data_IF_989749665049
#
_entry.id   IF_989749665049
#
_cell.length_a   1.000
_cell.length_b   1.000
_cell.length_c   1.000
_cell.angle_alpha   90.00
_cell.angle_beta   90.00
_cell.angle_gamma   90.00
#
_symmetry.space_group_name_H-M   'P 1'
#
loop_
_entity.id
_entity.type
_entity.pdbx_description
1 polymer ?
#
# COMPACT_ATOMS: atom_id res chain seq x y z
N UNK A 1 29.98 27.79 39.42
CA UNK A 1 30.27 26.04 39.52
C UNK A 1 29.31 25.45 39.68
N UNK A 2 28.32 24.74 38.75
CA UNK A 2 27.89 23.45 38.63
C UNK A 2 26.70 23.50 39.59
N UNK A 3 25.43 23.16 38.99
CA UNK A 3 24.95 21.90 37.97
C UNK A 3 22.96 21.81 37.52
N UNK A 4 22.66 22.80 36.80
CA UNK A 4 21.11 22.39 36.42
C UNK A 4 20.48 20.40 36.26
N UNK A 5 20.25 20.24 37.48
CA UNK A 5 19.52 18.77 37.54
C UNK A 5 18.24 18.65 37.01
N UNK A 6 17.92 19.45 35.73
CA UNK A 6 16.85 18.95 34.74
C UNK A 6 16.87 18.48 33.43
N UNK A 7 17.75 17.70 32.97
CA UNK A 7 17.63 16.88 32.03
C UNK A 7 16.67 16.16 32.31
N UNK A 8 15.80 15.54 30.74
CA UNK A 8 14.84 14.79 30.87
C UNK A 8 13.30 15.29 30.95
N UNK A 9 12.94 16.38 30.99
CA UNK A 9 11.64 16.67 30.17
C UNK A 9 11.44 17.45 28.79
N UNK A 10 10.97 16.54 28.05
CA UNK A 10 10.62 16.96 26.99
C UNK A 10 11.23 15.93 25.19
N UNK A 11 11.15 15.13 25.35
CA UNK A 11 11.93 14.71 24.11
C UNK A 11 10.37 13.32 24.10
N UNK A 12 9.42 13.97 23.07
CA UNK A 12 8.38 13.30 23.08
C UNK A 12 7.62 14.48 22.47
N UNK A 13 7.83 14.61 21.02
CA UNK A 13 6.66 14.92 20.16
C UNK A 13 6.98 14.76 18.85
N UNK A 14 8.36 13.83 17.77
CA UNK A 14 8.52 13.89 16.73
C UNK A 14 7.85 12.49 16.22
N UNK A 15 6.07 12.02 16.95
CA UNK A 15 5.79 11.50 15.56
C UNK A 15 5.77 11.78 14.10
N UNK A 16 6.74 11.09 13.67
CA UNK A 16 6.73 11.49 12.22
C UNK A 16 5.56 10.44 11.40
N UNK A 17 4.69 11.21 11.06
CA UNK A 17 3.94 10.41 9.98
C UNK A 17 5.04 10.55 8.91
N UNK A 18 5.52 9.46 9.44
CA UNK A 18 5.87 8.63 7.93
C UNK A 18 4.39 8.39 7.00
N UNK A 19 3.98 8.48 6.29
CA UNK A 19 3.12 7.70 5.54
C UNK A 19 3.57 6.36 5.01
N UNK A 20 3.32 5.03 6.11
CA UNK A 20 3.68 3.78 5.41
C UNK A 20 4.00 3.50 3.95
N UNK A 21 4.73 3.69 3.63
CA UNK A 21 5.24 3.70 2.07
C UNK A 21 4.74 1.71 2.08
N UNK A 22 3.36 1.78 1.83
CA UNK A 22 3.26 0.17 1.76
C UNK A 22 4.33 -0.05 0.37
N UNK A 23 5.18 -1.05 0.05
CA UNK A 23 5.79 -1.13 -0.77
C UNK A 23 4.95 -2.16 -1.63
N UNK A 24 4.43 -1.46 -2.64
CA UNK A 24 3.91 -1.89 -3.84
C UNK A 24 4.96 -3.08 -4.14
N UNK A 25 4.59 -4.15 -4.49
CA UNK A 25 5.21 -5.32 -5.00
C UNK A 25 5.63 -4.71 -6.36
N UNK A 26 7.45 -5.62 -6.42
CA UNK A 26 7.85 -5.28 -7.57
C UNK A 26 6.92 -4.97 -8.99
N UNK A 27 7.14 -3.99 -9.53
CA UNK A 27 6.52 -3.70 -10.89
C UNK A 27 6.73 -5.15 -12.01
N UNK A 28 5.99 -5.55 -12.28
CA UNK A 28 6.10 -6.84 -13.70
C UNK A 28 6.25 -6.45 -14.69
N UNK A 29 7.64 -5.33 -14.73
CA UNK A 29 8.18 -4.81 -15.87
C UNK A 29 9.40 -5.72 -16.57
N UNK A 30 9.91 -6.41 -16.22
CA UNK A 30 11.13 -7.27 -16.95
C UNK A 30 10.70 -8.27 -17.92
N UNK A 31 9.14 -8.58 -18.03
CA UNK A 31 8.41 -9.33 -18.78
C UNK A 31 8.38 -8.30 -20.81
N UNK A 32 8.78 -7.18 -19.94
CA UNK A 32 9.11 -5.82 -21.39
C UNK A 32 10.33 -5.41 -21.66
N UNK A 33 10.81 -5.50 -23.28
CA UNK A 33 12.10 -4.97 -23.53
C UNK A 33 12.63 -4.30 -22.80
N UNK A 34 14.09 -3.34 -22.25
CA UNK A 34 14.73 -2.80 -21.78
C UNK A 34 14.23 -1.17 -21.83
N UNK A 35 13.88 -1.13 -23.62
CA UNK A 35 13.78 0.48 -23.99
C UNK A 35 12.00 0.60 -23.20
N UNK A 36 11.07 -0.32 -23.46
CA UNK A 36 9.92 0.01 -22.56
C UNK A 36 9.67 -0.17 -21.11
N UNK A 37 10.62 -0.25 -20.70
CA UNK A 37 10.61 -1.01 -18.97
C UNK A 37 10.18 0.75 -18.29
N UNK A 38 10.78 2.22 -18.31
CA UNK A 38 10.79 3.53 -17.69
C UNK A 38 9.31 3.38 -17.83
N UNK A 39 8.28 3.26 -18.78
CA UNK A 39 7.25 3.36 -19.05
C UNK A 39 6.45 2.54 -18.62
N UNK A 40 6.51 1.01 -18.64
CA UNK A 40 5.91 0.43 -17.63
C UNK A 40 6.17 0.64 -15.77
N UNK A 41 7.02 1.02 -15.42
CA UNK A 41 7.03 1.30 -14.07
C UNK A 41 6.49 2.69 -13.56
N UNK A 42 6.32 3.83 -14.46
CA UNK A 42 5.56 5.30 -14.68
C UNK A 42 4.22 4.68 -14.44
N UNK A 43 3.49 3.57 -15.37
CA UNK A 43 2.16 3.02 -15.44
C UNK A 43 1.97 2.09 -14.17
N UNK A 44 2.35 1.26 -13.78
CA UNK A 44 2.67 0.60 -12.41
C UNK A 44 2.59 1.75 -11.59
N UNK A 45 3.57 2.73 -11.24
CA UNK A 45 3.21 3.52 -10.43
C UNK A 45 1.91 4.44 -10.41
N UNK A 46 1.69 4.43 -11.46
CA UNK A 46 0.20 5.52 -11.96
C UNK A 46 -0.90 4.51 -11.42
N UNK A 47 -1.08 3.01 -11.68
CA UNK A 47 -2.12 2.51 -11.36
C UNK A 47 -1.91 2.26 -9.52
N UNK A 48 -1.43 1.71 -9.27
CA UNK A 48 -0.79 1.42 -7.79
C UNK A 48 -1.70 2.90 -7.24
N UNK A 49 -1.50 4.56 -7.84
CA UNK A 49 -2.11 5.80 -6.78
C UNK A 49 -3.44 5.53 -6.78
N UNK A 50 -3.54 5.36 -8.14
CA UNK A 50 -5.66 5.16 -8.53
C UNK A 50 -5.83 3.80 -8.05
N UNK A 51 -5.55 2.70 -7.32
CA UNK A 51 -5.76 1.77 -6.41
C UNK A 51 -6.00 2.51 -5.16
N UNK A 52 -5.03 2.79 -4.73
CA UNK A 52 -5.01 3.88 -3.42
C UNK A 52 -6.57 3.80 -2.34
N UNK A 53 -7.19 4.62 -2.79
CA UNK A 53 -8.64 4.76 -2.40
C UNK A 53 -9.35 3.49 -1.90
N UNK A 54 -9.30 2.57 -2.81
CA UNK A 54 -10.52 1.43 -2.58
C UNK A 54 -9.80 0.16 -1.51
N UNK A 55 -7.94 0.35 -1.70
CA UNK A 55 -7.58 -0.49 -0.88
C UNK A 55 -7.43 -0.10 0.16
N UNK A 56 -7.47 1.55 0.80
CA UNK A 56 -7.95 2.37 1.76
C UNK A 56 -9.14 1.76 2.76
N UNK A 57 -9.84 1.65 1.32
CA UNK A 57 -11.56 1.40 2.03
C UNK A 57 -11.76 0.55 2.59
N UNK A 58 -11.41 -0.37 1.50
CA UNK A 58 -11.36 -1.94 1.99
C UNK A 58 -10.66 -2.32 3.54
N UNK A 59 -10.05 -1.53 3.68
CA UNK A 59 -8.97 -2.17 5.22
C UNK A 59 -9.64 -1.64 6.02
N UNK A 60 -10.40 -0.30 5.78
CA UNK A 60 -11.36 0.53 7.06
C UNK A 60 -12.76 -0.34 7.23
N UNK A 61 -13.27 -0.93 6.59
CA UNK A 61 -14.35 -1.78 6.35
C UNK A 61 -13.88 -2.95 6.99
N UNK A 62 -12.98 -3.76 7.11
CA UNK A 62 -12.30 -4.66 7.89
C UNK A 62 -12.41 -4.49 9.09
N UNK A 63 -11.50 -3.68 9.42
CA UNK A 63 -11.36 -3.33 10.60
C UNK A 63 -12.57 -2.83 11.63
N UNK A 64 -13.78 -1.90 10.83
CA UNK A 64 -14.98 -1.78 11.18
C UNK A 64 -15.73 -3.22 12.07
N UNK A 65 -15.85 -3.99 10.44
CA UNK A 65 -16.30 -5.13 10.71
C UNK A 65 -15.92 -6.37 11.88
N UNK A 66 -14.17 -6.15 12.01
CA UNK A 66 -13.49 -6.75 12.94
C UNK A 66 -14.41 -5.97 14.19
N UNK A 67 -14.56 -4.76 14.73
CA UNK A 67 -14.37 -4.21 15.89
C UNK A 67 -15.88 -4.48 16.05
N UNK A 68 -16.80 -4.62 15.23
CA UNK A 68 -18.17 -4.82 15.56
C UNK A 68 -18.42 -6.67 15.51
N UNK A 69 -17.66 -7.26 15.62
CA UNK A 69 -17.75 -8.69 16.05
C UNK A 69 -18.40 -9.49 14.56
N UNK A 70 -18.07 -9.20 13.73
CA UNK A 70 -19.09 -9.32 12.09
C UNK A 70 -18.19 -10.60 11.66
N UNK A 71 -17.16 -10.46 11.61
CA UNK A 71 -15.76 -10.92 11.53
C UNK A 71 -15.06 -11.68 12.76
N UNK A 72 -13.83 -13.05 12.48
CA UNK A 72 -13.11 -13.13 13.17
C UNK A 72 -12.05 -13.31 12.53
N UNK A 73 -10.99 -13.45 13.41
CA UNK A 73 -9.76 -13.49 12.81
C UNK A 73 -9.15 -13.93 11.22
N UNK A 74 -9.82 -15.48 11.62
CA UNK A 74 -9.10 -16.35 9.87
C UNK A 74 -10.28 -15.46 8.87
N UNK A 75 -11.66 -15.31 8.78
CA UNK A 75 -12.37 -14.38 8.28
C UNK A 75 -12.09 -13.47 7.40
N UNK A 76 -11.14 -12.65 8.17
CA UNK A 76 -10.41 -11.38 8.00
C UNK A 76 -9.21 -11.69 6.94
N UNK A 77 -8.55 -12.49 7.41
CA UNK A 77 -7.10 -13.18 6.49
C UNK A 77 -7.53 -13.82 5.32
N UNK A 78 -8.55 -14.84 5.26
CA UNK A 78 -9.01 -14.84 4.14
C UNK A 78 -9.56 -14.35 3.43
N UNK A 79 -10.94 -13.15 3.64
CA UNK A 79 -11.19 -11.87 2.79
C UNK A 79 -10.01 -11.13 2.20
N UNK A 80 -9.10 -10.45 3.23
CA UNK A 80 -8.21 -9.81 2.45
C UNK A 80 -6.93 -10.23 1.77
N UNK A 81 -6.51 -11.82 1.73
CA UNK A 81 -5.91 -12.26 1.13
C UNK A 81 -6.75 -12.42 -0.62
N UNK A 82 -8.25 -13.09 -0.48
CA UNK A 82 -9.13 -12.80 -1.49
C UNK A 82 -8.67 -11.34 -2.44
N UNK A 83 -8.92 -10.47 -1.45
CA UNK A 83 -9.14 -8.84 -2.25
C UNK A 83 -7.76 -8.44 -2.86
N UNK A 84 -6.64 -8.82 -1.97
CA UNK A 84 -5.43 -8.47 -2.70
C UNK A 84 -4.79 -9.36 -3.76
N UNK A 85 -5.18 -10.72 -4.13
CA UNK A 85 -4.75 -11.49 -5.30
C UNK A 85 -6.08 -10.64 -6.44
N UNK A 86 -7.20 -10.49 -6.44
CA UNK A 86 -8.47 -9.59 -6.99
C UNK A 86 -7.39 -8.25 -7.56
N UNK A 87 -7.16 -7.62 -6.83
CA UNK A 87 -6.64 -6.79 -7.31
C UNK A 87 -5.27 -5.99 -7.69
N UNK A 88 -4.77 -7.08 -7.53
CA UNK A 88 -3.59 -7.44 -8.14
C UNK A 88 -3.61 -7.78 -9.69
N UNK A 89 -4.53 -8.68 -9.34
CA UNK A 89 -4.86 -9.07 -11.34
C UNK A 89 -5.35 -8.08 -12.25
N UNK A 90 -6.47 -7.32 -11.47
CA UNK A 90 -6.70 -6.23 -11.96
C UNK A 90 -6.17 -4.96 -12.52
N UNK A 91 -4.56 -5.28 -11.41
CA UNK A 91 -3.52 -4.47 -11.73
C UNK A 91 -2.89 -4.71 -13.15
N UNK A 92 -2.65 -6.11 -13.18
CA UNK A 92 -1.97 -6.55 -14.06
C UNK A 92 -2.52 -6.46 -15.54
N UNK A 93 -3.84 -6.50 -15.27
CA UNK A 93 -4.85 -6.18 -16.62
C UNK A 93 -4.84 -4.92 -17.32
N UNK A 94 -4.63 -3.43 -16.12
CA UNK A 94 -5.04 -2.91 -16.58
C UNK A 94 -3.36 -1.99 -17.17
N UNK A 95 -2.55 -2.77 -16.48
CA UNK A 95 -0.92 -2.88 -17.01
C UNK A 95 -1.00 -3.18 -18.94
N UNK A 96 -1.28 -4.15 -18.93
CA UNK A 96 -1.29 -4.62 -19.86
C UNK A 96 -1.43 -4.09 -20.75
N UNK A 97 -2.95 -3.72 -20.90
CA UNK A 97 -3.82 -2.35 -21.44
C UNK A 97 -2.82 -1.17 -21.75
N UNK A 98 -2.66 -0.42 -20.88
CA UNK A 98 -2.17 0.53 -21.15
C UNK A 98 -0.76 0.01 -21.48
N UNK A 99 0.46 -0.60 -21.60
CA UNK A 99 1.64 -0.87 -22.81
C UNK A 99 1.11 -1.18 -23.91
N UNK A 100 -0.39 -1.18 -24.41
CA UNK A 100 -0.79 -1.70 -25.56
C UNK A 100 -1.35 -0.53 -26.43
N UNK A 101 -1.33 -0.15 -25.26
CA UNK A 101 -2.20 1.60 -26.18
C UNK A 101 -1.35 2.69 -26.52
N UNK A 102 -0.30 3.30 -25.22
CA UNK A 102 0.29 4.03 -24.82
C UNK A 102 1.83 3.93 -25.33
#
# INVERSE_FOLDING_TARGET
>A
MNRPWYRSVGLILCLAITPAIASAADPPCDKYLPAEQPRCIEIWKGLNKEDGPVIAQFGLDQQKRREEGKINAQQHLAENMTFIKQATEKRIERLKERMAKE
#
